data_IF_519532410579
#
_entry.id   IF_519532410579
#
_cell.length_a   1.000
_cell.length_b   1.000
_cell.length_c   1.000
_cell.angle_alpha   90.00
_cell.angle_beta   90.00
_cell.angle_gamma   90.00
#
_symmetry.space_group_name_H-M   'P 1'
#
loop_
_entity.id
_entity.type
_entity.pdbx_description
1 polymer ?
#
# COMPACT_ATOMS: atom_id res chain seq x y z
N UNK A 1 -9.24 12.15 3.59
CA UNK A 1 -9.37 11.40 1.78
C UNK A 1 -9.30 10.26 2.08
N UNK A 2 -10.33 9.59 1.26
CA UNK A 2 -9.76 8.33 0.70
C UNK A 2 -9.69 8.64 -1.03
N UNK A 3 -8.80 7.60 -1.56
CA UNK A 3 -8.00 7.16 -3.19
C UNK A 3 -8.09 5.65 -3.34
N UNK A 4 -8.27 5.68 -4.71
CA UNK A 4 -8.27 4.33 -5.13
C UNK A 4 -7.28 4.46 -6.18
N UNK A 5 -6.74 3.19 -6.68
CA UNK A 5 -5.50 3.55 -7.97
C UNK A 5 -4.75 2.14 -7.19
N UNK A 6 -3.40 2.45 -8.26
CA UNK A 6 -2.21 1.59 -8.42
C UNK A 6 -1.66 2.34 -7.48
N UNK A 7 -0.62 0.45 -6.48
CA UNK A 7 0.56 0.61 -5.61
C UNK A 7 1.56 0.38 -6.21
N UNK A 8 2.99 1.27 -5.95
CA UNK A 8 4.06 0.60 -6.51
C UNK A 8 5.13 0.04 -5.26
N UNK A 9 5.15 -0.97 -5.89
CA UNK A 9 6.41 -1.47 -4.61
C UNK A 9 7.52 -1.33 -4.68
N UNK A 10 8.37 -0.73 -4.05
CA UNK A 10 9.40 -0.56 -3.84
C UNK A 10 10.54 -1.28 -3.01
N UNK A 11 11.59 -1.44 -3.68
CA UNK A 11 12.95 -2.49 -2.64
C UNK A 11 13.41 -1.89 -1.54
N UNK A 12 12.76 -0.55 -1.33
CA UNK A 12 13.41 0.40 -0.54
C UNK A 12 13.43 1.58 -0.26
N UNK A 13 13.36 2.35 0.48
CA UNK A 13 13.90 3.91 0.63
C UNK A 13 14.67 4.60 -0.37
N UNK A 14 15.48 3.88 -0.61
CA UNK A 14 16.46 4.86 -1.41
C UNK A 14 16.14 4.79 -3.20
N UNK A 15 15.20 4.31 -3.45
CA UNK A 15 14.41 4.17 -4.75
C UNK A 15 13.45 5.10 -4.77
N UNK A 16 13.27 6.16 -3.61
CA UNK A 16 12.17 6.93 -3.51
C UNK A 16 12.75 8.35 -4.15
N UNK A 17 13.56 8.11 -4.93
CA UNK A 17 13.69 9.46 -5.91
C UNK A 17 12.86 10.22 -6.45
N UNK A 18 12.77 11.09 -6.17
CA UNK A 18 11.56 12.32 -6.79
C UNK A 18 11.51 12.71 -8.20
N UNK A 19 12.44 12.16 -8.85
CA UNK A 19 12.25 11.99 -10.37
C UNK A 19 11.52 10.88 -10.65
N UNK A 20 11.78 9.46 -10.81
CA UNK A 20 10.93 8.55 -10.29
C UNK A 20 9.43 8.28 -10.22
N UNK A 21 9.33 9.01 -8.87
CA UNK A 21 8.39 8.89 -8.56
C UNK A 21 7.12 9.72 -8.98
N UNK A 22 7.54 11.16 -9.19
CA UNK A 22 7.30 11.98 -10.13
C UNK A 22 6.61 11.16 -11.64
N UNK A 23 7.57 10.59 -12.31
CA UNK A 23 7.38 9.95 -13.38
C UNK A 23 5.54 8.41 -13.05
N UNK A 24 6.76 8.10 -12.19
CA UNK A 24 5.01 7.24 -11.88
C UNK A 24 3.99 7.70 -11.46
N UNK A 25 3.50 8.57 -10.76
CA UNK A 25 2.70 9.38 -10.50
C UNK A 25 1.76 10.26 -11.89
N UNK A 26 3.01 10.48 -12.99
CA UNK A 26 2.33 11.26 -14.22
C UNK A 26 2.56 10.17 -15.37
N UNK A 27 2.97 9.47 -15.65
CA UNK A 27 2.77 8.33 -16.45
C UNK A 27 1.44 7.66 -16.74
N UNK A 28 1.60 7.37 -17.52
CA UNK A 28 0.02 6.12 -18.04
C UNK A 28 -0.03 4.96 -16.80
N UNK A 29 0.58 4.51 -15.85
CA UNK A 29 0.77 3.90 -14.72
C UNK A 29 -0.33 4.83 -13.87
N UNK A 30 0.22 5.59 -13.62
CA UNK A 30 -1.03 7.04 -12.70
C UNK A 30 -0.92 6.38 -11.09
N UNK A 31 -0.05 5.92 -10.65
CA UNK A 31 0.06 5.71 -9.23
C UNK A 31 0.00 6.29 -8.17
N UNK A 32 -0.52 5.96 -7.60
CA UNK A 32 -1.28 7.38 -6.34
C UNK A 32 -0.22 6.95 -4.78
N UNK A 33 0.09 6.23 -4.75
CA UNK A 33 1.07 5.77 -4.18
C UNK A 33 2.40 4.77 -4.19
N UNK A 34 3.23 4.36 -2.58
CA UNK A 34 4.66 3.48 -2.95
C UNK A 34 4.04 2.83 -1.67
N UNK A 35 4.92 1.82 -1.49
CA UNK A 35 5.27 0.80 -0.23
C UNK A 35 5.95 -0.59 -0.86
N UNK A 36 6.46 -1.23 0.14
CA UNK A 36 7.80 -2.11 0.01
C UNK A 36 7.47 -3.83 -0.12
N UNK A 37 6.25 -4.31 0.42
CA UNK A 37 5.33 -5.65 1.09
C UNK A 37 4.77 -5.73 -0.15
N UNK A 38 3.82 -5.45 -1.18
CA UNK A 38 2.45 -5.49 -1.62
C UNK A 38 3.02 -6.58 -2.42
N UNK A 39 3.82 -6.70 -3.86
CA UNK A 39 4.00 -7.07 -4.52
C UNK A 39 4.44 -8.33 -4.26
N UNK A 40 5.17 -8.51 -3.03
CA UNK A 40 5.76 -10.01 -2.58
C UNK A 40 4.48 -10.59 -1.64
N UNK A 41 3.57 -10.04 -1.49
CA UNK A 41 2.32 -10.82 -1.01
C UNK A 41 1.60 -11.03 -2.05
N UNK A 42 1.22 -10.38 -2.69
CA UNK A 42 0.78 -10.69 -4.34
C UNK A 42 1.26 -11.86 -4.71
N UNK A 43 2.70 -11.93 -4.87
CA UNK A 43 3.32 -13.20 -5.49
C UNK A 43 3.01 -14.13 -4.92
N UNK A 44 3.08 -14.42 -3.19
CA UNK A 44 2.99 -15.36 -2.80
C UNK A 44 1.27 -15.87 -2.17
N UNK A 45 0.73 -15.48 -2.62
CA UNK A 45 -0.86 -15.29 -2.41
C UNK A 45 -1.53 -16.29 -3.84
N UNK A 46 -0.43 -15.52 -5.29
CA UNK A 46 -0.78 -16.02 -6.70
C UNK A 46 -0.21 -17.65 -6.99
N UNK A 47 0.91 -17.45 -6.01
CA UNK A 47 1.81 -18.98 -6.07
C UNK A 47 0.87 -20.17 -5.02
N UNK A 48 0.50 -19.46 -4.18
CA UNK A 48 -0.63 -20.21 -2.98
C UNK A 48 -2.09 -21.15 -3.80
N UNK A 49 -2.45 -19.72 -4.93
CA UNK A 49 -4.20 -19.93 -5.14
C UNK A 49 -4.67 -20.62 -6.34
N UNK A 50 -3.03 -19.91 -7.20
CA UNK A 50 -3.11 -20.55 -8.98
C UNK A 50 -2.52 -21.42 -9.12
N UNK A 51 -1.14 -21.76 -8.23
CA UNK A 51 0.16 -22.54 -8.70
C UNK A 51 -0.23 -23.67 -7.56
N UNK A 52 0.18 -23.65 -6.63
CA UNK A 52 -0.10 -24.86 -5.19
C UNK A 52 -1.65 -25.15 -5.18
N UNK A 53 -2.63 -24.71 -5.64
CA UNK A 53 -4.24 -24.90 -5.46
C UNK A 53 -4.37 -25.17 -3.94
N UNK A 54 -3.36 -24.66 -2.88
CA UNK A 54 -3.30 -24.85 -1.37
C UNK A 54 -4.36 -23.76 -0.97
N UNK A 55 -4.64 -23.05 -1.75
CA UNK A 55 -6.07 -21.96 -1.07
C UNK A 55 -6.99 -21.52 -2.57
N UNK A 56 -8.20 -21.34 -1.97
CA UNK A 56 -8.98 -20.82 -2.81
C UNK A 56 -7.99 -19.96 -4.52
N UNK A 57 -9.14 -20.06 -5.49
CA UNK A 57 -8.47 -19.93 -6.65
C UNK A 57 -9.22 -18.28 -7.12
N UNK A 58 -10.21 -18.14 -6.19
CA UNK A 58 -10.94 -16.99 -6.33
C UNK A 58 -10.77 -16.32 -4.35
N UNK A 59 -9.61 -16.80 -3.72
CA UNK A 59 -9.82 -15.67 -2.90
C UNK A 59 -9.95 -14.38 -3.00
N UNK A 60 -10.49 -13.68 -1.95
CA UNK A 60 -10.94 -11.95 -2.48
C UNK A 60 -9.67 -11.33 -1.63
N UNK A 61 -8.43 -10.38 -2.52
CA UNK A 61 -8.05 -9.94 -2.00
C UNK A 61 -8.41 -8.60 -1.81
N UNK A 62 -7.62 -7.81 -0.70
CA UNK A 62 -8.22 -6.27 -0.14
C UNK A 62 -7.13 -5.80 0.31
N UNK A 63 -6.41 -4.30 -0.18
CA UNK A 63 -5.91 -3.96 0.02
C UNK A 63 -6.16 -2.55 0.47
N UNK A 64 -5.62 -2.14 1.49
CA UNK A 64 -5.60 -0.76 1.92
C UNK A 64 -4.49 -0.56 3.14
N UNK A 65 -4.08 0.96 3.27
CA UNK A 65 -2.76 1.58 3.18
C UNK A 65 -3.27 2.97 3.73
N UNK A 66 -2.24 3.12 5.36
CA UNK A 66 -2.62 4.56 5.39
C UNK A 66 -1.02 5.07 4.99
N UNK A 67 -1.75 6.38 4.19
CA UNK A 67 -0.43 7.43 3.72
C UNK A 67 -0.13 7.86 4.80
N UNK A 68 1.11 7.68 4.98
CA UNK A 68 2.04 8.15 5.96
C UNK A 68 3.08 9.52 6.11
N UNK A 69 3.12 9.08 4.28
CA UNK A 69 4.27 10.72 4.13
C UNK A 69 4.04 10.79 2.92
N UNK A 70 4.64 12.32 2.50
CA UNK A 70 4.45 12.00 1.03
C UNK A 70 6.22 12.69 0.40
N UNK A 71 6.66 11.99 -0.09
CA UNK A 71 7.97 11.78 -0.52
C UNK A 71 8.21 12.90 -1.89
N UNK A 72 6.93 13.42 -2.53
CA UNK A 72 7.28 14.57 -3.28
C UNK A 72 7.12 15.89 -2.95
N UNK A 73 6.46 15.91 -1.49
CA UNK A 73 6.51 17.43 -0.75
C UNK A 73 7.66 17.38 0.54
N UNK A 74 9.16 18.34 -0.11
CA UNK A 74 9.57 18.64 1.09
C UNK A 74 9.13 18.48 2.83
N UNK A 75 9.70 17.99 3.68
CA UNK A 75 8.92 17.98 4.78
C UNK A 75 7.97 16.97 5.38
N UNK A 76 7.28 16.43 4.64
CA UNK A 76 6.62 15.37 4.51
C UNK A 76 6.88 14.54 4.81
N UNK A 77 7.54 14.05 5.91
CA UNK A 77 8.10 12.42 6.22
C UNK A 77 7.59 12.11 7.59
N UNK A 78 7.20 10.91 8.28
CA UNK A 78 7.47 10.77 9.58
C UNK A 78 8.48 10.28 10.16
N UNK A 79 9.54 10.07 9.43
CA UNK A 79 10.98 10.13 9.81
C UNK A 79 11.42 11.25 10.69
N UNK A 80 10.57 12.16 10.77
CA UNK A 80 10.71 13.44 11.56
C UNK A 80 10.47 13.55 13.04
N UNK A 81 9.06 12.45 12.87
CA UNK A 81 8.30 12.32 14.36
C UNK A 81 7.43 11.06 14.26
N UNK A 82 7.24 10.52 15.73
CA UNK A 82 6.49 9.83 15.72
C UNK A 82 5.17 9.43 14.91
N UNK A 83 3.96 8.30 14.71
CA UNK A 83 3.22 8.40 14.05
C UNK A 83 2.35 9.27 14.03
N UNK A 84 1.79 10.00 14.70
CA UNK A 84 0.96 10.81 15.12
C UNK A 84 -0.44 10.45 15.57
N UNK A 85 -0.53 10.99 16.27
CA UNK A 85 -2.03 11.03 16.90
C UNK A 85 -3.19 10.89 15.47
N UNK A 86 -2.25 11.68 14.57
CA UNK A 86 -3.04 11.36 13.15
C UNK A 86 -3.12 9.89 12.37
N UNK A 87 -2.41 9.35 12.36
CA UNK A 87 -2.19 7.80 11.77
C UNK A 87 -2.89 7.01 12.72
N UNK A 88 -3.37 7.35 14.31
CA UNK A 88 -4.52 5.97 14.80
C UNK A 88 -5.32 5.60 14.26
N UNK A 89 -6.20 7.04 14.10
CA UNK A 89 -7.75 6.50 13.81
C UNK A 89 -7.36 6.04 12.08
N UNK A 90 -6.83 6.56 11.26
CA UNK A 90 -7.11 5.78 9.92
C UNK A 90 -6.46 4.22 9.71
N UNK A 91 -5.39 3.90 10.74
CA UNK A 91 -5.07 2.46 10.96
C UNK A 91 -5.97 1.92 11.92
N UNK A 92 -6.95 2.45 12.82
CA UNK A 92 -7.96 1.88 13.44
C UNK A 92 -9.17 1.44 12.28
N UNK A 93 -9.51 1.96 11.32
CA UNK A 93 -10.08 2.15 10.73
C UNK A 93 -10.41 1.31 9.45
N UNK A 94 -8.57 1.15 9.01
CA UNK A 94 -8.38 0.34 7.86
C UNK A 94 -9.09 -1.63 8.77
N UNK A 95 -7.96 -1.58 9.86
CA UNK A 95 -8.57 -2.93 10.55
C UNK A 95 -10.24 -3.24 10.96
N UNK A 96 -10.92 -2.28 11.36
CA UNK A 96 -12.04 -2.47 11.52
C UNK A 96 -12.76 -2.90 10.18
N UNK A 97 -12.25 -2.32 9.19
CA UNK A 97 -13.21 -2.20 7.84
C UNK A 97 -12.70 -3.84 7.50
N UNK A 98 -11.58 -4.12 7.67
CA UNK A 98 -11.37 -5.65 7.46
C UNK A 98 -12.30 -6.73 8.15
N UNK A 99 -11.88 -6.41 9.73
CA UNK A 99 -12.84 -7.21 10.37
C UNK A 99 -14.39 -7.66 10.06
N UNK A 100 -14.74 -6.15 9.60
CA UNK A 100 -16.14 -6.02 8.97
C UNK A 100 -16.13 -6.83 7.73
N UNK A 101 -15.42 -7.20 7.01
CA UNK A 101 -15.22 -7.76 5.55
C UNK A 101 -15.29 -9.28 5.60
N UNK A 102 -14.55 -9.67 7.19
CA UNK A 102 -14.43 -11.38 7.36
C UNK A 102 -15.48 -11.94 7.95
N UNK A 103 -15.78 -11.10 9.33
CA UNK A 103 -16.92 -11.52 10.10
C UNK A 103 -18.42 -11.33 9.94
N UNK A 104 -18.88 -10.46 8.27
CA UNK A 104 -19.98 -10.73 8.20
C UNK A 104 -20.34 -10.93 7.07
#
# INVERSE_FOLDING_TARGET
>A
PIYEGALVTVMGTSLQNSDILAYFKSSSWNVIGLEMEGAHLQKAIQAASMIRKSIDDKVKLRYAYYASDNPLLTGSTLASGGLGTTGVKPTYLITMKFLQKILA
#
